data_IF_931591684302
#
_entry.id   IF_931591684302
#
_cell.length_a   1.000
_cell.length_b   1.000
_cell.length_c   1.000
_cell.angle_alpha   90.00
_cell.angle_beta   90.00
_cell.angle_gamma   90.00
#
_symmetry.space_group_name_H-M   'P 1'
#
loop_
_entity.id
_entity.type
_entity.pdbx_description
1 polymer ?
#
# COMPACT_ATOMS: atom_id res chain seq x y z
N UNK A 1 -73.42 42.85 -16.77
CA UNK A 1 -72.09 42.34 -17.08
C UNK A 1 -71.74 40.75 -17.75
N UNK A 2 -70.88 40.89 -19.13
CA UNK A 2 -71.12 40.55 -19.97
C UNK A 2 -70.46 38.75 -19.98
N UNK A 3 -71.06 38.10 -20.56
CA UNK A 3 -71.36 36.37 -20.05
C UNK A 3 -69.97 36.08 -20.89
N UNK A 4 -70.01 36.32 -21.89
CA UNK A 4 -68.82 36.59 -23.42
C UNK A 4 -67.69 36.28 -22.34
N UNK A 5 -67.27 37.44 -21.77
CA UNK A 5 -66.28 38.07 -21.43
C UNK A 5 -65.82 36.91 -19.90
N UNK A 6 -66.48 36.41 -19.18
CA UNK A 6 -66.35 35.20 -18.46
C UNK A 6 -65.80 33.74 -18.96
N UNK A 7 -67.14 33.63 -20.14
CA UNK A 7 -66.48 32.15 -20.72
C UNK A 7 -64.92 32.57 -21.42
N UNK A 8 -64.81 33.84 -21.77
CA UNK A 8 -63.57 33.52 -22.35
C UNK A 8 -62.29 33.88 -21.11
N UNK A 9 -62.63 34.39 -20.17
CA UNK A 9 -61.22 34.02 -19.22
C UNK A 9 -61.38 32.84 -18.21
N UNK A 10 -62.29 32.03 -18.39
CA UNK A 10 -62.45 30.59 -18.06
C UNK A 10 -61.75 29.63 -19.34
N UNK A 11 -61.73 30.02 -20.25
CA UNK A 11 -61.51 29.02 -21.48
C UNK A 11 -59.23 29.45 -21.52
N UNK A 12 -59.27 30.85 -20.85
CA UNK A 12 -57.78 31.22 -21.02
C UNK A 12 -57.05 30.62 -19.81
N UNK A 13 -57.93 30.73 -18.57
CA UNK A 13 -57.42 30.00 -17.19
C UNK A 13 -57.42 28.10 -17.05
N UNK A 14 -58.06 28.05 -17.96
CA UNK A 14 -58.49 26.70 -18.48
C UNK A 14 -57.48 26.36 -19.23
N UNK A 15 -56.96 26.92 -20.10
CA UNK A 15 -55.89 26.52 -21.34
C UNK A 15 -54.04 26.29 -20.63
N UNK A 16 -54.73 27.66 -19.63
CA UNK A 16 -52.81 27.78 -18.71
C UNK A 16 -52.58 26.83 -18.01
N UNK A 17 -54.06 26.19 -17.33
CA UNK A 17 -53.85 24.70 -16.34
C UNK A 17 -53.36 23.50 -17.47
N UNK A 18 -54.04 23.65 -18.35
CA UNK A 18 -53.59 22.35 -19.30
C UNK A 18 -52.19 22.71 -19.20
N UNK A 19 -51.67 23.78 -20.16
CA UNK A 19 -50.51 23.78 -20.40
C UNK A 19 -49.17 23.96 -19.56
N UNK A 20 -49.53 23.72 -18.45
CA UNK A 20 -48.75 23.96 -16.84
C UNK A 20 -49.05 22.42 -16.45
N UNK A 21 -49.64 21.54 -16.79
CA UNK A 21 -49.82 19.93 -16.28
C UNK A 21 -48.99 19.41 -16.97
N UNK A 22 -49.37 19.78 -18.60
CA UNK A 22 -48.46 19.06 -19.50
C UNK A 22 -47.05 19.15 -19.64
N UNK A 23 -46.28 20.54 -19.21
CA UNK A 23 -45.15 21.01 -18.89
C UNK A 23 -44.24 20.07 -17.60
N UNK A 24 -45.28 20.10 -16.59
CA UNK A 24 -45.04 19.03 -15.43
C UNK A 24 -44.72 17.50 -15.47
N UNK A 25 -45.62 17.31 -16.09
CA UNK A 25 -45.79 15.92 -16.54
C UNK A 25 -44.80 15.26 -17.69
N UNK A 26 -44.15 16.13 -18.44
CA UNK A 26 -42.78 16.05 -19.15
C UNK A 26 -41.98 16.35 -18.38
N UNK A 27 -41.64 17.24 -17.64
CA UNK A 27 -40.34 17.34 -16.21
C UNK A 27 -40.49 15.71 -15.76
N UNK A 28 -41.21 15.38 -15.16
CA UNK A 28 -41.36 14.11 -14.14
C UNK A 28 -40.81 13.01 -14.93
N UNK A 29 -41.55 12.80 -16.33
CA UNK A 29 -41.39 12.15 -17.35
C UNK A 29 -39.43 12.02 -17.70
N UNK A 30 -39.27 13.39 -17.95
CA UNK A 30 -37.94 13.11 -18.05
C UNK A 30 -36.52 13.01 -17.17
N UNK A 31 -37.28 13.48 -15.40
CA UNK A 31 -36.36 13.43 -14.35
C UNK A 31 -36.70 11.62 -14.12
N UNK A 32 -37.81 11.38 -14.12
CA UNK A 32 -37.93 9.41 -13.81
C UNK A 32 -36.83 8.88 -14.76
N UNK A 33 -36.98 9.41 -15.98
CA UNK A 33 -36.08 8.95 -17.08
C UNK A 33 -34.65 9.00 -17.28
N UNK A 34 -34.24 10.14 -16.28
CA UNK A 34 -33.06 10.06 -15.83
C UNK A 34 -32.49 9.38 -14.97
N UNK A 35 -33.08 9.45 -13.85
CA UNK A 35 -33.04 8.84 -12.22
C UNK A 35 -32.89 7.16 -12.33
N UNK A 36 -33.68 6.76 -13.28
CA UNK A 36 -33.71 5.29 -14.00
C UNK A 36 -32.30 4.89 -14.66
N UNK A 37 -32.10 5.76 -15.48
CA UNK A 37 -30.66 6.25 -16.23
C UNK A 37 -29.26 5.96 -15.50
N UNK A 38 -29.28 6.54 -14.18
CA UNK A 38 -28.29 6.90 -13.43
C UNK A 38 -28.42 5.59 -12.46
N UNK A 39 -30.03 4.86 -11.83
CA UNK A 39 -29.77 3.67 -11.01
C UNK A 39 -29.35 2.41 -12.45
N UNK A 40 -29.32 2.86 -13.24
CA UNK A 40 -29.06 1.08 -13.89
C UNK A 40 -27.67 1.54 -14.31
N UNK A 41 -26.68 2.77 -14.68
CA UNK A 41 -25.58 3.12 -14.46
C UNK A 41 -24.50 2.35 -13.63
N UNK A 42 -25.29 3.15 -12.05
CA UNK A 42 -24.86 2.45 -10.82
C UNK A 42 -24.62 0.94 -10.51
N UNK A 43 -25.74 0.57 -10.98
CA UNK A 43 -26.05 -1.07 -11.01
C UNK A 43 -24.84 -1.94 -11.70
N UNK A 44 -24.66 -1.28 -12.93
CA UNK A 44 -23.31 -1.59 -13.87
C UNK A 44 -22.15 -1.72 -13.13
N UNK A 45 -21.68 -0.48 -12.56
CA UNK A 45 -20.70 -0.31 -11.80
C UNK A 45 -20.22 -1.44 -10.45
N UNK A 46 -21.67 -1.69 -9.97
CA UNK A 46 -21.63 -2.27 -8.69
C UNK A 46 -21.52 -3.83 -9.09
N UNK A 47 -21.98 -4.07 -10.45
CA UNK A 47 -21.89 -6.01 -10.67
C UNK A 47 -20.23 -6.12 -11.33
N UNK A 48 -19.80 -5.01 -12.09
CA UNK A 48 -18.72 -5.01 -12.70
C UNK A 48 -17.80 -4.85 -11.70
N UNK A 49 -17.34 -4.15 -10.37
CA UNK A 49 -16.81 -4.16 -8.61
C UNK A 49 -16.84 -5.33 -8.26
N UNK A 50 -17.90 -5.81 -8.00
CA UNK A 50 -18.38 -7.07 -7.60
C UNK A 50 -17.39 -8.35 -8.50
N UNK A 51 -17.78 -8.18 -9.68
CA UNK A 51 -17.17 -9.04 -10.61
C UNK A 51 -15.29 -9.16 -10.32
N UNK A 52 -15.39 -8.08 -10.30
CA UNK A 52 -13.83 -7.85 -9.76
C UNK A 52 -12.85 -8.48 -8.56
N UNK A 53 -13.59 -7.57 -7.43
CA UNK A 53 -13.75 -8.38 -6.26
C UNK A 53 -13.78 -10.07 -6.31
N UNK A 54 -14.60 -10.80 -6.74
CA UNK A 54 -14.81 -12.01 -7.33
C UNK A 54 -13.38 -12.48 -7.93
N UNK A 55 -12.89 -11.85 -8.98
CA UNK A 55 -12.09 -12.53 -9.65
C UNK A 55 -10.75 -12.87 -8.44
N UNK A 56 -10.86 -11.07 -7.90
CA UNK A 56 -9.50 -11.34 -6.89
C UNK A 56 -9.35 -12.01 -6.61
N UNK A 57 -10.64 -12.41 -5.27
CA UNK A 57 -10.91 -13.52 -4.07
C UNK A 57 -10.37 -14.98 -4.81
N UNK A 58 -10.63 -14.91 -5.97
CA UNK A 58 -9.98 -16.24 -6.75
C UNK A 58 -8.47 -16.53 -6.69
N UNK A 59 -8.28 -15.43 -7.11
CA UNK A 59 -5.96 -15.08 -7.40
C UNK A 59 -5.78 -15.74 -6.35
N UNK A 60 -6.34 -14.86 -5.21
CA UNK A 60 -5.94 -15.07 -3.75
C UNK A 60 -5.81 -16.13 -3.08
N UNK A 61 -6.88 -17.02 -3.83
CA UNK A 61 -7.01 -18.62 -2.95
C UNK A 61 -6.80 -19.65 -3.95
N UNK A 62 -5.99 -19.07 -4.64
CA UNK A 62 -4.79 -19.89 -6.31
C UNK A 62 -3.84 -19.45 -5.63
N UNK A 63 -2.99 -18.72 -4.93
CA UNK A 63 -2.05 -17.99 -4.94
C UNK A 63 -1.86 -18.97 -3.03
N UNK A 64 -2.75 -18.91 -2.30
CA UNK A 64 -3.22 -19.23 -1.23
C UNK A 64 -2.58 -21.45 -1.27
N UNK A 65 -3.89 -21.59 -1.76
CA UNK A 65 -3.20 -23.21 -2.56
C UNK A 65 -2.20 -23.41 -3.54
N UNK A 66 -1.72 -22.67 -4.20
CA UNK A 66 -0.40 -22.97 -4.66
C UNK A 66 1.28 -22.66 -3.44
N UNK A 67 0.68 -21.72 -2.61
CA UNK A 67 1.54 -21.67 -1.62
C UNK A 67 1.96 -22.55 -0.59
N UNK A 68 0.33 -23.82 -0.42
CA UNK A 68 0.21 -24.42 0.39
C UNK A 68 0.90 -25.61 0.06
N UNK A 69 0.69 -26.29 -1.45
CA UNK A 69 1.37 -27.04 -2.28
C UNK A 69 2.85 -27.20 -2.21
N UNK A 70 3.12 -25.83 -2.21
CA UNK A 70 4.60 -25.49 -2.35
C UNK A 70 5.16 -25.54 -0.73
N UNK A 71 4.55 -25.41 0.26
CA UNK A 71 4.86 -25.95 1.75
C UNK A 71 4.71 -26.98 2.24
N UNK A 72 4.00 -27.81 1.19
CA UNK A 72 3.84 -29.26 1.40
C UNK A 72 4.98 -30.22 0.81
N UNK A 73 5.44 -29.72 -0.21
CA UNK A 73 6.88 -30.20 -1.27
C UNK A 73 8.01 -29.91 -0.42
N UNK A 74 7.97 -28.46 0.50
CA UNK A 74 9.06 -27.94 1.27
C UNK A 74 9.51 -28.35 2.26
N UNK A 75 8.72 -28.79 3.03
CA UNK A 75 8.32 -29.78 4.42
C UNK A 75 9.19 -31.18 4.81
N UNK A 76 9.03 -31.70 2.76
CA UNK A 76 9.77 -32.80 2.81
C UNK A 76 11.42 -32.61 2.76
N UNK A 77 11.95 -31.50 2.53
CA UNK A 77 13.55 -31.81 2.24
C UNK A 77 14.20 -31.18 3.57
N UNK A 78 14.17 -32.35 4.21
CA UNK A 78 15.88 -32.07 5.49
C UNK A 78 16.68 -31.66 4.48
N UNK A 79 17.33 -30.87 5.23
CA UNK A 79 18.57 -30.09 4.57
C UNK A 79 19.61 -31.25 4.64
N UNK A 80 19.85 -32.29 3.11
CA UNK A 80 20.72 -33.16 3.54
C UNK A 80 22.27 -32.82 3.12
N UNK A 81 22.70 -31.46 3.69
CA UNK A 81 23.77 -30.36 3.64
C UNK A 81 25.16 -31.36 3.91
N UNK A 82 26.03 -31.88 3.71
CA UNK A 82 27.28 -32.30 4.03
C UNK A 82 27.30 -32.00 5.45
N UNK A 83 27.70 -32.09 6.76
CA UNK A 83 28.15 -31.08 7.80
C UNK A 83 30.07 -30.65 7.53
N UNK A 84 29.69 -28.97 7.31
CA UNK A 84 31.01 -28.28 6.42
C UNK A 84 31.75 -28.82 8.58
N UNK A 85 32.57 -28.73 8.41
CA UNK A 85 33.55 -29.03 10.21
C UNK A 85 33.70 -27.86 10.51
N UNK A 86 33.07 -27.34 11.14
CA UNK A 86 33.16 -25.92 11.79
C UNK A 86 34.96 -25.72 12.13
N UNK A 87 35.21 -24.39 12.12
CA UNK A 87 37.21 -24.35 11.95
C UNK A 87 36.95 -22.50 12.36
N UNK A 88 36.64 -22.25 13.71
CA UNK A 88 36.46 -20.89 13.96
C UNK A 88 37.98 -20.49 13.46
N UNK A 89 39.02 -20.82 13.90
CA UNK A 89 40.75 -20.45 13.57
C UNK A 89 40.70 -19.92 12.19
N UNK A 90 39.75 -20.29 11.51
CA UNK A 90 40.22 -19.85 9.50
C UNK A 90 39.11 -18.86 9.31
N UNK A 91 38.25 -18.06 10.53
CA UNK A 91 37.45 -16.63 10.11
C UNK A 91 38.16 -15.59 9.37
N UNK A 92 37.67 -15.45 8.13
CA UNK A 92 37.95 -14.12 7.81
C UNK A 92 39.29 -14.65 6.19
N UNK A 93 39.81 -15.66 6.00
CA UNK A 93 40.29 -16.52 5.33
C UNK A 93 39.80 -16.62 4.58
N UNK A 94 39.98 -17.00 3.33
CA UNK A 94 39.09 -17.42 1.79
C UNK A 94 40.30 -18.48 1.40
N UNK A 95 39.68 -19.80 1.59
CA UNK A 95 40.55 -21.09 1.63
C UNK A 95 40.59 -20.97 -0.29
N UNK A 96 41.57 -21.04 -0.71
CA UNK A 96 42.10 -21.81 -2.34
C UNK A 96 41.22 -22.90 -2.85
N UNK A 97 41.24 -23.83 -1.87
CA UNK A 97 40.80 -25.12 -2.36
C UNK A 97 39.35 -24.60 -2.78
N UNK A 98 38.58 -24.16 -1.63
CA UNK A 98 37.31 -24.25 -0.99
C UNK A 98 35.90 -22.85 -1.75
N UNK A 99 35.14 -23.22 -2.33
CA UNK A 99 34.06 -22.27 -2.62
C UNK A 99 33.23 -21.83 -1.49
N UNK A 100 33.92 -21.55 -0.37
CA UNK A 100 33.24 -20.92 1.09
C UNK A 100 34.49 -20.48 2.50
N UNK A 101 34.08 -19.81 2.90
CA UNK A 101 34.30 -19.14 4.16
C UNK A 101 33.90 -19.75 5.43
N UNK A 102 34.80 -19.03 6.48
CA UNK A 102 34.13 -19.04 7.53
C UNK A 102 33.65 -17.89 8.19
N UNK A 103 32.54 -17.10 8.52
CA UNK A 103 32.19 -16.41 8.99
C UNK A 103 31.91 -16.30 10.50
N UNK A 104 32.12 -15.35 11.51
CA UNK A 104 31.59 -15.59 12.64
C UNK A 104 29.86 -14.97 12.47
N UNK A 105 29.00 -15.74 13.41
CA UNK A 105 27.62 -15.42 12.98
C UNK A 105 27.18 -13.83 13.29
N UNK A 106 27.58 -13.31 14.25
CA UNK A 106 27.54 -12.09 14.62
C UNK A 106 27.62 -11.13 13.41
N UNK A 107 28.56 -11.21 12.94
CA UNK A 107 28.99 -10.13 11.47
C UNK A 107 28.01 -10.67 10.66
N UNK A 108 26.63 -11.36 10.65
CA UNK A 108 25.61 -11.78 9.58
C UNK A 108 24.72 -10.90 9.78
N UNK A 109 24.45 -10.46 10.88
CA UNK A 109 23.71 -8.69 11.32
C UNK A 109 23.97 -7.75 10.27
N UNK A 110 24.97 -8.04 10.18
CA UNK A 110 25.73 -6.72 8.89
C UNK A 110 25.99 -7.17 8.22
N UNK A 111 26.09 -8.11 7.45
CA UNK A 111 26.49 -8.49 6.13
C UNK A 111 25.75 -7.35 4.91
N UNK A 112 26.07 -6.68 4.18
CA UNK A 112 25.70 -6.31 2.85
C UNK A 112 25.09 -7.26 2.11
N UNK A 113 23.81 -7.94 1.71
CA UNK A 113 22.78 -8.32 0.95
C UNK A 113 21.37 -8.13 1.17
N UNK A 114 20.53 -8.41 -0.03
CA UNK A 114 19.47 -8.46 0.13
C UNK A 114 18.65 -9.11 1.17
N UNK A 115 17.79 -8.82 2.51
CA UNK A 115 17.17 -9.27 3.75
C UNK A 115 15.88 -9.66 3.15
N UNK A 116 15.54 -8.58 2.81
CA UNK A 116 14.29 -8.31 2.69
C UNK A 116 13.51 -7.90 1.21
N UNK A 117 12.58 -8.42 0.22
CA UNK A 117 12.30 -7.75 -0.97
C UNK A 117 11.78 -6.18 -0.70
N UNK A 118 11.66 -5.57 -2.11
CA UNK A 118 10.82 -4.11 -1.86
C UNK A 118 9.28 -4.45 -1.86
N UNK A 119 9.20 -5.84 -1.97
CA UNK A 119 7.10 -5.89 -1.58
C UNK A 119 6.84 -6.43 -0.04
N UNK A 120 8.29 -6.49 1.03
CA UNK A 120 8.38 -6.84 2.01
C UNK A 120 7.93 -8.51 2.08
N UNK A 121 8.81 -9.33 1.65
CA UNK A 121 9.26 -10.61 1.66
C UNK A 121 10.32 -10.90 1.73
N UNK A 122 10.32 -11.86 2.45
CA UNK A 122 12.19 -12.82 3.16
C UNK A 122 13.02 -12.92 1.66
N UNK A 123 13.78 -12.37 1.58
CA UNK A 123 14.53 -12.88 0.20
C UNK A 123 15.32 -14.30 0.69
N UNK A 124 15.37 -14.64 -0.58
CA UNK A 124 15.87 -16.32 -0.40
C UNK A 124 16.98 -16.47 0.23
N UNK A 125 18.19 -15.59 -0.25
CA UNK A 125 19.84 -15.23 0.35
C UNK A 125 19.54 -15.28 1.77
N UNK A 126 18.26 -14.30 2.44
CA UNK A 126 18.70 -14.32 3.66
C UNK A 126 17.87 -16.02 4.57
N UNK A 127 16.94 -16.42 4.06
CA UNK A 127 16.40 -17.93 4.39
C UNK A 127 18.04 -18.67 4.47
N UNK A 128 18.61 -18.79 3.44
CA UNK A 128 19.80 -19.82 3.29
C UNK A 128 20.73 -19.64 4.29
N UNK A 129 21.20 -17.87 4.47
CA UNK A 129 22.15 -17.56 5.14
C UNK A 129 21.58 -17.74 6.77
N UNK A 130 20.15 -17.68 7.22
CA UNK A 130 20.03 -18.00 8.59
C UNK A 130 19.68 -19.54 8.44
N UNK A 131 20.19 -20.74 7.33
CA UNK A 131 19.88 -22.07 7.49
C UNK A 131 18.41 -22.13 7.68
N UNK A 132 17.55 -21.58 7.20
CA UNK A 132 16.16 -21.52 7.62
C UNK A 132 15.68 -22.84 6.61
N UNK A 133 14.86 -23.62 7.14
CA UNK A 133 14.23 -25.08 6.70
C UNK A 133 13.05 -24.13 5.63
N UNK A 134 12.69 -24.81 4.88
CA UNK A 134 11.84 -23.95 3.66
C UNK A 134 10.25 -23.69 4.26
N UNK A 135 9.86 -24.35 5.75
CA UNK A 135 8.84 -24.51 6.88
C UNK A 135 9.17 -22.90 7.11
N UNK A 136 10.16 -22.70 8.17
CA UNK A 136 10.74 -21.93 8.39
C UNK A 136 10.60 -20.57 8.08
N UNK A 137 11.28 -20.79 6.90
CA UNK A 137 11.02 -19.23 5.86
C UNK A 137 10.10 -18.93 5.57
N UNK A 138 8.92 -19.88 5.30
CA UNK A 138 7.46 -19.27 4.43
C UNK A 138 6.81 -18.67 5.99
N UNK A 139 7.21 -19.48 7.36
CA UNK A 139 6.60 -18.78 8.49
C UNK A 139 7.07 -17.27 9.02
N UNK A 140 8.44 -17.12 8.61
CA UNK A 140 9.10 -16.25 9.03
C UNK A 140 8.49 -14.85 8.28
N UNK A 141 8.13 -15.43 6.56
CA UNK A 141 8.20 -14.32 5.70
C UNK A 141 6.56 -14.15 6.05
N UNK A 142 5.79 -14.92 6.83
CA UNK A 142 4.31 -15.14 6.89
C UNK A 142 4.28 -14.17 8.00
N UNK A 143 4.68 -14.10 8.61
CA UNK A 143 4.96 -13.31 10.15
C UNK A 143 5.39 -11.43 10.13
N UNK A 144 6.13 -11.67 8.97
CA UNK A 144 7.20 -10.32 8.99
C UNK A 144 5.85 -9.74 8.09
N UNK A 145 5.55 -10.18 6.72
CA UNK A 145 4.32 -9.68 6.07
C UNK A 145 2.98 -9.17 6.58
N UNK A 146 2.44 -10.18 7.81
CA UNK A 146 1.28 -9.49 8.97
C UNK A 146 1.32 -8.40 9.21
N UNK A 147 2.85 -8.14 9.65
CA UNK A 147 3.11 -6.87 10.52
C UNK A 147 3.41 -6.13 9.64
N UNK A 148 3.54 -6.27 8.70
CA UNK A 148 4.10 -5.26 7.58
C UNK A 148 2.17 -4.45 7.14
N UNK A 149 1.34 -5.70 7.10
CA UNK A 149 -0.06 -4.96 6.42
C UNK A 149 -0.63 -4.69 7.54
N UNK A 150 -0.72 -5.23 8.95
CA UNK A 150 -0.67 -4.65 10.37
C UNK A 150 -0.60 -3.03 10.01
N UNK A 151 0.68 -2.47 10.03
CA UNK A 151 1.06 -1.12 9.73
C UNK A 151 0.30 -0.67 9.10
N UNK A 152 0.56 -1.31 8.04
CA UNK A 152 -0.05 0.04 6.86
C UNK A 152 -1.39 -0.20 7.22
N UNK A 153 -2.37 -0.58 7.74
CA UNK A 153 -3.98 -0.74 8.00
C UNK A 153 -3.93 0.45 9.07
N UNK A 154 -2.92 0.32 9.88
CA UNK A 154 -2.87 1.29 11.67
C UNK A 154 -2.85 2.79 10.73
N UNK A 155 -1.90 2.81 9.85
CA UNK A 155 -1.43 4.37 8.72
C UNK A 155 -2.60 4.59 8.45
N UNK A 156 -3.44 3.97 7.41
CA UNK A 156 -4.77 4.55 6.95
C UNK A 156 -5.68 4.45 7.67
N UNK A 157 -5.52 4.12 8.68
CA UNK A 157 -6.62 4.29 9.88
C UNK A 157 -6.66 5.34 10.42
N UNK A 158 -5.51 5.88 10.89
CA UNK A 158 -5.21 7.04 11.45
C UNK A 158 -4.89 8.31 11.07
N UNK A 159 -4.61 8.01 9.34
CA UNK A 159 -4.65 8.98 8.47
C UNK A 159 -5.64 10.22 8.61
N UNK A 160 -5.15 11.07 8.97
CA UNK A 160 -6.43 12.65 9.08
C UNK A 160 -6.08 14.30 8.24
N UNK A 161 -6.94 14.35 7.34
CA UNK A 161 -6.81 15.72 6.91
C UNK A 161 -6.09 16.92 7.96
N UNK A 162 -5.17 17.08 7.12
CA UNK A 162 -4.43 18.66 7.91
C UNK A 162 -4.20 20.03 7.11
N UNK A 163 -4.78 20.64 7.93
CA UNK A 163 -3.98 22.27 8.33
C UNK A 163 -3.01 22.57 8.31
N UNK A 164 -1.70 21.86 8.58
CA UNK A 164 -0.63 22.21 8.44
C UNK A 164 0.13 21.80 6.96
N UNK A 165 1.09 22.03 6.78
CA UNK A 165 1.85 21.74 5.29
C UNK A 165 3.75 21.28 5.90
N UNK A 166 3.47 20.20 5.21
CA UNK A 166 4.91 19.67 5.44
C UNK A 166 6.37 20.96 5.41
N UNK A 167 6.71 21.56 4.40
CA UNK A 167 7.14 22.54 4.20
C UNK A 167 6.32 24.24 3.82
N UNK A 168 7.13 25.33 4.66
CA UNK A 168 6.52 26.39 3.76
C UNK A 168 7.94 27.03 3.32
N UNK A 169 9.05 25.91 2.94
CA UNK A 169 10.20 26.49 2.09
C UNK A 169 9.56 26.56 0.55
N UNK A 170 9.10 25.63 0.25
CA UNK A 170 8.23 25.77 -1.14
C UNK A 170 6.97 26.41 -1.46
N UNK A 171 6.89 27.59 -1.56
CA UNK A 171 6.34 28.56 -2.21
C UNK A 171 5.70 28.28 -3.44
N UNK A 172 5.70 26.94 -4.11
CA UNK A 172 5.33 26.51 -5.40
C UNK A 172 3.61 26.91 -5.32
N UNK A 173 3.30 28.29 -5.69
CA UNK A 173 1.84 28.61 -5.84
C UNK A 173 1.27 27.64 -6.54
N UNK A 174 0.22 27.47 -5.69
CA UNK A 174 -0.87 26.04 -6.01
C UNK A 174 -1.84 25.90 -4.71
N UNK A 175 -2.67 25.22 -4.83
CA UNK A 175 -3.11 24.41 -4.09
C UNK A 175 -2.52 23.04 -3.32
N UNK A 176 -2.56 23.13 -1.75
CA UNK A 176 -2.00 22.31 -1.53
C UNK A 176 -3.15 21.57 -0.58
N UNK A 177 -2.74 20.25 -0.52
CA UNK A 177 -3.97 19.34 0.25
C UNK A 177 -2.62 18.13 1.15
N UNK A 178 -2.64 18.57 2.74
CA UNK A 178 -1.96 17.61 3.48
C UNK A 178 -3.10 16.90 4.15
N UNK A 179 -2.27 15.52 4.69
CA UNK A 179 -2.19 14.73 5.50
C UNK A 179 -1.46 14.89 6.90
N UNK A 180 -2.35 14.35 7.83
CA UNK A 180 -1.22 14.10 9.65
C UNK A 180 -1.42 12.41 9.61
N UNK A 181 -0.43 12.07 9.79
CA UNK A 181 -0.32 10.81 10.60
C UNK A 181 0.52 11.10 11.98
N UNK A 182 -0.75 10.82 12.96
CA UNK A 182 0.14 10.97 14.74
C UNK A 182 0.93 9.77 14.82
N UNK A 183 1.74 10.05 16.04
CA UNK A 183 2.35 8.61 16.55
C UNK A 183 2.05 7.47 16.65
N UNK A 184 2.28 6.83 15.67
CA UNK A 184 1.64 5.20 15.72
C UNK A 184 2.42 4.32 16.95
N UNK A 185 3.64 4.82 17.46
CA UNK A 185 4.39 3.82 18.55
C UNK A 185 3.58 2.84 19.52
N UNK A 186 2.89 3.26 20.29
CA UNK A 186 2.48 2.93 21.17
C UNK A 186 1.25 1.83 20.65
N UNK A 187 0.35 2.05 19.50
CA UNK A 187 -0.19 1.35 18.54
C UNK A 187 0.45 0.22 17.86
N UNK A 188 1.60 0.15 17.60
CA UNK A 188 2.64 -0.75 16.59
C UNK A 188 3.19 -1.62 17.58
N UNK A 189 3.76 -1.29 18.71
CA UNK A 189 4.25 -1.86 19.91
C UNK A 189 4.09 -3.30 20.30
N UNK A 190 2.44 -3.55 20.62
CA UNK A 190 2.06 -5.11 20.81
C UNK A 190 2.68 -6.11 19.40
N UNK A 191 1.87 -5.55 18.35
CA UNK A 191 2.44 -5.77 16.81
C UNK A 191 4.05 -6.23 16.95
N UNK A 192 4.89 -5.56 17.29
CA UNK A 192 6.24 -5.83 17.16
C UNK A 192 6.60 -6.58 18.00
N UNK A 193 5.84 -6.96 19.20
CA UNK A 193 6.58 -7.81 20.56
C UNK A 193 6.08 -8.98 20.11
N UNK A 194 4.63 -9.30 19.77
CA UNK A 194 4.02 -10.50 19.40
C UNK A 194 4.77 -11.13 18.26
N UNK A 195 5.43 -10.03 16.93
CA UNK A 195 6.07 -10.76 15.88
C UNK A 195 7.68 -11.09 16.89
N UNK A 196 8.37 -10.48 17.05
CA UNK A 196 9.78 -11.02 18.09
C UNK A 196 9.67 -12.16 18.37
N UNK A 197 8.56 -12.31 19.58
CA UNK A 197 7.88 -13.55 20.22
C UNK A 197 8.27 -14.84 19.07
N UNK A 198 6.82 -14.43 18.04
CA UNK A 198 6.78 -15.83 17.41
C UNK A 198 7.98 -15.74 16.22
N UNK A 199 8.80 -14.72 16.11
CA UNK A 199 9.72 -15.53 15.70
C UNK A 199 11.42 -15.90 16.26
N UNK A 200 11.57 -15.77 17.22
CA UNK A 200 11.78 -16.39 18.31
C UNK A 200 11.30 -17.93 18.63
N UNK A 201 10.26 -18.24 18.43
CA UNK A 201 9.36 -19.65 18.85
C UNK A 201 10.05 -20.33 17.32
N UNK A 202 10.10 -19.48 15.94
CA UNK A 202 9.95 -20.12 14.88
C UNK A 202 11.82 -21.19 14.85
N UNK A 203 12.84 -19.79 15.01
CA UNK A 203 13.93 -19.65 14.55
C UNK A 203 14.84 -20.18 15.63
N UNK A 204 14.51 -20.09 17.21
CA UNK A 204 15.17 -20.03 18.37
C UNK A 204 16.00 -18.61 18.19
N UNK A 205 16.64 -18.55 19.31
CA UNK A 205 16.97 -17.20 19.79
C UNK A 205 18.03 -16.79 18.73
N UNK A 206 19.30 -17.15 18.88
CA UNK A 206 20.57 -17.15 17.93
C UNK A 206 20.20 -16.33 16.64
N UNK A 207 19.28 -17.37 15.80
CA UNK A 207 18.49 -17.14 14.64
C UNK A 207 17.48 -15.84 14.32
N UNK A 208 16.58 -15.73 15.57
CA UNK A 208 15.44 -14.93 15.61
C UNK A 208 16.62 -13.40 15.72
N UNK A 209 17.65 -13.61 16.99
CA UNK A 209 17.71 -12.27 17.05
C UNK A 209 18.53 -11.35 15.58
N UNK A 210 18.96 -11.86 14.72
CA UNK A 210 19.81 -11.79 13.45
C UNK A 210 18.41 -11.42 12.33
N UNK A 211 17.69 -12.23 12.29
CA UNK A 211 16.65 -11.76 11.62
C UNK A 211 15.67 -10.72 12.23
N UNK A 212 15.84 -10.36 13.49
CA UNK A 212 14.68 -9.38 14.20
C UNK A 212 15.49 -8.22 13.89
N UNK A 213 16.45 -8.19 14.40
CA UNK A 213 18.04 -6.75 13.71
C UNK A 213 17.46 -6.18 12.17
N UNK A 214 17.67 -7.47 11.41
CA UNK A 214 17.43 -6.74 9.67
C UNK A 214 15.92 -6.39 9.89
N UNK A 215 14.89 -6.84 10.41
CA UNK A 215 13.21 -6.02 10.46
C UNK A 215 13.21 -4.98 10.70
N UNK A 216 13.83 -4.48 12.20
CA UNK A 216 13.94 -3.47 12.92
C UNK A 216 14.67 -2.37 11.68
N UNK A 217 15.53 -2.51 11.21
CA UNK A 217 16.04 -1.70 10.29
C UNK A 217 15.27 -1.56 8.87
N UNK A 218 14.13 -1.99 8.51
CA UNK A 218 12.97 -2.09 7.83
C UNK A 218 12.10 -1.03 8.29
N UNK A 219 11.63 -1.27 9.33
CA UNK A 219 10.74 -0.92 10.31
C UNK A 219 11.20 0.77 10.45
N UNK A 220 12.77 0.79 10.52
CA UNK A 220 13.05 2.34 10.63
C UNK A 220 13.25 2.93 9.65
N UNK A 221 13.46 2.70 8.65
CA UNK A 221 13.72 2.90 7.09
C UNK A 221 11.95 3.04 6.76
N UNK A 222 11.10 2.34 6.38
CA UNK A 222 10.09 2.50 6.00
C UNK A 222 8.96 2.95 6.42
N UNK A 223 8.96 2.96 8.43
CA UNK A 223 8.39 3.67 8.58
C UNK A 223 8.49 4.72 9.72
N UNK A 224 9.50 4.39 9.84
CA UNK A 224 10.24 6.29 10.20
C UNK A 224 10.17 5.83 12.02
N UNK A 225 10.30 4.91 12.62
CA UNK A 225 9.88 4.45 13.62
C UNK A 225 9.00 4.83 14.39
N UNK A 226 7.32 5.20 13.77
CA UNK A 226 6.10 5.35 14.11
C UNK A 226 6.28 6.95 14.41
N UNK A 227 7.09 7.96 14.18
CA UNK A 227 7.21 8.46 13.94
C UNK A 227 5.87 9.78 13.24
N UNK A 228 5.65 10.86 13.91
CA UNK A 228 4.42 11.54 13.28
C UNK A 228 4.95 12.06 11.89
N UNK A 229 4.13 12.16 11.50
CA UNK A 229 4.73 12.67 9.96
C UNK A 229 3.41 13.77 9.37
N UNK A 230 3.65 14.58 8.44
CA UNK A 230 2.99 15.41 7.66
C UNK A 230 3.12 15.02 5.85
N UNK A 231 2.38 15.20 5.59
CA UNK A 231 2.36 14.74 4.07
C UNK A 231 1.77 16.03 3.56
N UNK A 232 2.26 16.25 2.07
CA UNK A 232 1.73 17.43 1.56
C UNK A 232 2.11 17.32 0.17
N UNK A 233 0.31 16.72 -0.23
CA UNK A 233 0.42 16.81 -1.65
C UNK A 233 0.53 18.24 -2.25
N UNK A 234 1.31 18.70 -4.00
CA UNK A 234 1.04 20.19 -4.69
C UNK A 234 0.52 19.45 -5.93
N UNK A 235 0.00 21.11 -6.67
CA UNK A 235 -0.61 20.13 -7.62
C UNK A 235 -0.23 19.88 -8.97
N UNK A 236 1.88 20.16 -8.98
CA UNK A 236 2.01 19.44 -9.52
C UNK A 236 2.59 18.12 -9.08
N UNK A 237 1.57 17.27 -8.91
CA UNK A 237 2.00 15.92 -8.01
C UNK A 237 3.22 15.64 -7.31
N UNK A 238 3.47 16.36 -6.63
CA UNK A 238 4.29 16.31 -5.83
C UNK A 238 4.21 15.68 -4.48
N UNK A 239 4.18 14.77 -3.54
CA UNK A 239 4.53 14.47 -2.26
C UNK A 239 5.90 14.91 -1.19
N UNK A 240 5.46 15.88 -0.13
CA UNK A 240 6.44 16.37 0.39
C UNK A 240 6.01 15.34 1.94
N UNK A 241 7.04 14.96 2.38
CA UNK A 241 6.95 14.36 3.70
C UNK A 241 8.12 14.51 4.57
N UNK A 242 7.36 15.14 5.82
CA UNK A 242 8.09 15.77 6.83
C UNK A 242 8.09 14.97 8.32
N UNK A 243 8.68 14.53 8.95
CA UNK A 243 8.60 14.08 10.90
C UNK A 243 7.89 15.46 11.29
N UNK A 244 7.28 15.29 12.16
CA UNK A 244 6.75 16.95 12.85
C UNK A 244 8.23 16.88 14.35
N UNK A 245 8.18 17.95 13.63
CA UNK A 245 9.92 17.88 14.70
C UNK A 245 10.65 18.25 13.92
N UNK A 246 11.04 17.13 12.94
CA UNK A 246 12.59 17.14 11.88
C UNK A 246 12.98 18.07 10.85
N UNK A 247 13.87 18.40 10.33
CA UNK A 247 14.05 19.33 9.99
C UNK A 247 14.74 18.29 8.09
N UNK A 248 14.55 16.96 8.08
CA UNK A 248 14.54 16.35 7.15
C UNK A 248 12.64 16.01 6.43
N UNK A 249 12.88 16.76 5.05
CA UNK A 249 11.66 16.77 4.22
C UNK A 249 12.49 15.80 3.08
N UNK A 250 11.43 14.84 2.98
CA UNK A 250 11.88 14.05 1.63
C UNK A 250 10.68 14.36 0.55
N UNK A 251 11.01 14.38 -0.71
CA UNK A 251 10.28 14.75 -1.87
C UNK A 251 10.23 13.33 -2.83
N UNK A 252 9.12 13.14 -3.13
CA UNK A 252 8.55 12.25 -4.16
C UNK A 252 7.67 12.69 -5.03
N UNK A 253 8.25 12.57 -6.55
CA UNK A 253 7.78 12.87 -7.81
C UNK A 253 6.46 11.72 -8.19
N UNK A 254 5.24 11.99 -7.86
CA UNK A 254 4.07 11.32 -8.17
C UNK A 254 4.26 10.53 -9.44
N UNK A 255 4.26 11.36 -10.49
CA UNK A 255 5.07 11.27 -12.02
C UNK A 255 6.19 10.97 -12.03
N UNK A 256 6.41 9.19 -11.95
CA UNK A 256 7.40 8.67 -12.73
C UNK A 256 7.94 8.27 -14.00
N UNK A 257 7.57 9.34 -15.11
CA UNK A 257 8.57 8.57 -16.20
C UNK A 257 9.89 9.65 -15.76
N UNK A 258 11.13 9.31 -15.18
CA UNK A 258 12.24 10.18 -15.46
C UNK A 258 12.54 10.51 -16.89
N UNK A 259 12.71 11.42 -17.22
CA UNK A 259 12.60 12.61 -18.62
C UNK A 259 14.30 11.83 -19.45
N UNK A 260 15.29 10.98 -18.30
CA UNK A 260 16.16 10.27 -18.93
C UNK A 260 16.10 9.01 -19.77
N UNK A 261 14.71 8.56 -19.07
CA UNK A 261 14.42 7.02 -19.86
C UNK A 261 13.11 7.35 -20.83
N UNK A 262 12.59 8.61 -21.54
CA UNK A 262 11.88 8.98 -22.14
C UNK A 262 12.61 8.34 -23.63
N UNK A 263 13.63 8.46 -23.89
CA UNK A 263 14.65 7.54 -24.85
C UNK A 263 14.83 6.80 -24.89
N UNK A 264 15.45 5.85 -23.87
CA UNK A 264 15.65 4.61 -24.02
C UNK A 264 14.95 3.24 -23.78
N UNK A 265 13.60 3.59 -23.11
CA UNK A 265 12.41 3.19 -22.46
C UNK A 265 13.07 2.66 -20.96
N UNK A 266 11.85 2.15 -20.32
CA UNK A 266 11.85 1.74 -18.83
C UNK A 266 12.37 0.44 -18.77
N UNK A 267 13.05 -0.16 -18.08
CA UNK A 267 13.47 -1.83 -17.72
C UNK A 267 11.81 -2.46 -17.29
N UNK A 268 11.87 -3.31 -18.33
CA UNK A 268 10.73 -4.00 -17.76
C UNK A 268 10.04 -4.63 -16.66
N UNK A 269 11.25 -4.30 -15.60
CA UNK A 269 10.99 -4.29 -14.23
C UNK A 269 10.73 -3.16 -13.18
N UNK A 270 11.08 -2.21 -14.43
CA UNK A 270 10.99 -0.50 -13.23
C UNK A 270 9.32 -0.08 -12.41
N UNK A 271 9.33 -0.04 -11.41
CA UNK A 271 8.07 -0.25 -11.28
C UNK A 271 8.90 1.39 -9.92
N UNK A 272 8.01 2.44 -10.20
CA UNK A 272 8.44 4.00 -9.65
C UNK A 272 7.76 3.69 -7.84
N UNK A 273 9.10 3.68 -7.18
CA UNK A 273 8.42 3.22 -5.64
C UNK A 273 7.68 3.82 -5.24
N UNK A 274 6.73 4.17 -5.07
CA UNK A 274 6.20 5.41 -4.30
C UNK A 274 6.31 4.30 -2.78
N UNK A 275 6.61 4.72 -1.68
CA UNK A 275 6.56 4.18 -0.15
C UNK A 275 5.44 4.55 0.25
N UNK A 276 4.71 5.01 -0.13
CA UNK A 276 2.81 5.37 0.47
C UNK A 276 2.09 4.98 -0.50
N UNK A 277 2.60 4.05 -1.46
CA UNK A 277 1.19 3.72 -1.91
C UNK A 277 0.17 3.09 -1.76
N UNK A 278 0.18 2.52 -0.13
CA UNK A 278 -1.31 2.23 0.27
C UNK A 278 -2.00 3.13 1.30
N UNK A 279 -1.24 4.62 1.39
CA UNK A 279 -1.85 5.53 2.01
C UNK A 279 -2.85 6.42 0.87
N UNK A 280 -1.99 6.51 -0.47
CA UNK A 280 -2.86 7.31 -1.41
C UNK A 280 -2.62 6.65 -3.06
N UNK A 281 -2.36 5.52 -3.18
CA UNK A 281 -2.98 4.52 -4.51
C UNK A 281 -1.82 4.80 -5.28
N UNK A 282 -1.86 4.35 -6.78
CA UNK A 282 -0.87 3.70 -7.56
C UNK A 282 -0.79 5.38 -7.86
N UNK A 283 0.48 6.69 -7.86
CA UNK A 283 0.40 7.74 -8.37
C UNK A 283 -0.04 8.91 -7.65
N UNK A 284 -0.78 8.77 -5.93
CA UNK A 284 -1.41 9.43 -5.09
C UNK A 284 -3.02 9.55 -6.13
N UNK A 285 -3.56 8.78 -6.55
CA UNK A 285 -4.68 8.86 -6.99
C UNK A 285 -6.16 8.65 -6.15
N UNK A 286 -5.52 8.16 -5.04
CA UNK A 286 -6.57 7.84 -3.89
C UNK A 286 -6.26 8.67 -2.63
N UNK A 287 -6.04 10.02 -2.86
CA UNK A 287 -6.26 10.90 -2.20
C UNK A 287 -7.58 11.26 -0.87
N UNK A 288 -7.41 10.99 0.16
CA UNK A 288 -8.70 11.01 1.01
C UNK A 288 -9.37 12.30 0.91
N UNK A 289 -10.62 12.17 0.60
CA UNK A 289 -11.36 13.40 0.60
C UNK A 289 -11.45 14.44 -0.73
N UNK A 290 -10.72 13.80 -1.73
CA UNK A 290 -10.55 14.13 -3.19
C UNK A 290 -11.69 13.48 -3.68
N UNK A 291 -12.81 14.42 -4.07
CA UNK A 291 -13.66 13.45 -5.09
C UNK A 291 -13.01 13.59 -6.74
N UNK A 292 -12.85 12.05 -7.30
CA UNK A 292 -12.24 11.73 -8.54
C UNK A 292 -12.86 13.08 -9.36
N UNK A 293 -11.63 13.46 -9.83
CA UNK A 293 -11.92 14.58 -11.22
C UNK A 293 -12.71 14.06 -12.59
N UNK A 294 -13.70 14.04 -12.62
CA UNK A 294 -14.90 13.68 -13.26
C UNK A 294 -13.77 14.37 -15.15
N UNK A 295 -13.84 13.50 -15.51
CA UNK A 295 -13.43 13.94 -16.77
C UNK A 295 -15.00 13.66 -18.15
#
# INVERSE_FOLDING_TARGET
MNNIVLAATLLVSSGFVFIAQRSALHNLRRESGRLAGEIESSRLLTAEAAAGVASLKGKVEEHRSRRSVMRSSLSTEHATGETIPMAPEKEGVWPPDKPYFYLNKRRLADAIFRHITPDFHLAPEAAIALGMTPGEAAAVDEAFHSVVETFRALEVEHLMPSTEHASTRFSREGRKTSYRLPALKELMEPTVENFVASTRAILGDSRAEIFNHWARLIFTDTFRDFAPRIFTFTDDEVLEVVEEGGKLSHYFELRDLPRKYEEYGLPEDFRPRFPYRHLFGENGQNRPGVQPLSE
#
